data_IF_628448131208
#
_entry.id   IF_628448131208
#
_cell.length_a   1.000
_cell.length_b   1.000
_cell.length_c   1.000
_cell.angle_alpha   90.00
_cell.angle_beta   90.00
_cell.angle_gamma   90.00
#
_symmetry.space_group_name_H-M   'P 1'
#
loop_
_entity.id
_entity.type
_entity.pdbx_description
1 polymer ?
#
# COMPACT_ATOMS: atom_id res chain seq x y z
N UNK A 1 -3.75 29.87 39.10
CA UNK A 1 -2.99 29.06 38.33
C UNK A 1 -3.52 28.64 36.80
N UNK A 2 -2.84 28.80 35.76
CA UNK A 2 -3.31 29.73 34.24
C UNK A 2 -3.54 28.67 33.86
N UNK A 3 -4.44 27.65 33.06
CA UNK A 3 -4.91 26.25 32.88
C UNK A 3 -4.07 26.78 31.41
N UNK A 4 -3.06 27.85 30.88
CA UNK A 4 -2.73 27.50 29.51
C UNK A 4 -0.88 27.78 29.89
N UNK A 5 -0.24 27.61 30.86
CA UNK A 5 0.86 27.67 31.04
C UNK A 5 1.14 25.98 31.95
N UNK A 6 0.29 24.84 31.96
CA UNK A 6 1.01 24.06 32.16
C UNK A 6 1.20 23.11 31.27
N UNK A 7 0.69 23.25 29.65
CA UNK A 7 1.52 22.67 28.89
C UNK A 7 2.76 23.14 28.34
N UNK A 8 4.08 23.40 29.49
CA UNK A 8 5.49 23.68 28.90
C UNK A 8 6.08 22.65 27.93
N UNK A 9 7.13 22.90 27.15
CA UNK A 9 7.43 22.36 26.09
C UNK A 9 7.77 21.38 26.46
N UNK A 10 7.90 20.59 27.45
CA UNK A 10 8.33 19.69 28.49
C UNK A 10 7.32 18.34 28.18
N UNK A 11 6.27 18.61 28.72
CA UNK A 11 5.03 17.55 28.53
C UNK A 11 4.42 17.14 26.86
N UNK A 12 5.12 18.12 26.20
CA UNK A 12 4.81 17.78 24.41
C UNK A 12 5.43 17.16 23.84
N UNK A 13 7.07 17.49 24.63
CA UNK A 13 8.12 16.28 24.28
C UNK A 13 7.88 15.24 24.64
N UNK A 14 7.36 14.94 26.24
CA UNK A 14 6.71 13.55 26.69
C UNK A 14 5.68 12.85 25.84
N UNK A 15 4.61 13.58 25.22
CA UNK A 15 3.29 13.63 24.80
C UNK A 15 3.78 12.65 23.25
N UNK A 16 4.80 13.30 22.62
CA UNK A 16 5.72 12.61 21.23
C UNK A 16 6.37 11.53 21.51
N UNK A 17 6.94 11.76 22.55
CA UNK A 17 7.84 9.95 23.12
C UNK A 17 6.63 9.04 23.77
N UNK A 18 5.40 9.11 23.84
CA UNK A 18 4.74 8.70 24.48
C UNK A 18 4.95 7.95 25.85
N UNK A 19 5.57 8.42 26.29
CA UNK A 19 5.88 7.97 27.72
C UNK A 19 4.80 9.10 28.84
N UNK A 20 4.22 9.78 28.56
CA UNK A 20 3.56 10.35 29.23
C UNK A 20 2.26 9.40 29.97
N UNK A 21 1.47 10.08 31.02
CA UNK A 21 0.26 9.26 31.80
C UNK A 21 -0.59 9.02 31.12
N UNK A 22 -1.46 8.09 31.00
CA UNK A 22 -3.03 8.27 30.32
C UNK A 22 -3.68 9.60 30.48
N UNK A 23 -3.92 9.97 32.03
CA UNK A 23 -4.86 10.81 32.24
C UNK A 23 -4.48 12.35 31.74
N UNK A 24 -2.29 13.03 31.64
CA UNK A 24 -1.84 13.88 31.17
C UNK A 24 -2.03 13.94 29.42
N UNK A 25 -2.24 12.60 28.67
CA UNK A 25 -2.20 12.38 27.62
C UNK A 25 -3.62 12.92 26.81
N UNK A 26 -4.81 12.82 27.78
CA UNK A 26 -6.20 12.92 27.78
C UNK A 26 -5.79 14.48 27.92
N UNK A 27 -5.44 14.92 28.91
CA UNK A 27 -5.79 16.37 28.94
C UNK A 27 -4.97 17.45 27.66
N UNK A 28 -3.81 16.91 27.35
CA UNK A 28 -2.72 17.25 25.71
C UNK A 28 -3.57 17.48 25.16
N UNK A 29 -4.38 15.96 24.55
CA UNK A 29 -5.71 16.09 23.53
C UNK A 29 -6.89 16.81 23.40
N UNK A 30 -7.44 17.02 24.59
CA UNK A 30 -8.52 17.86 25.10
C UNK A 30 -7.76 19.14 24.88
N UNK A 31 -6.38 19.92 24.74
CA UNK A 31 -6.29 20.94 24.77
C UNK A 31 -5.44 21.37 23.23
N UNK A 32 -4.71 20.12 22.74
CA UNK A 32 -5.11 20.35 21.21
C UNK A 32 -6.46 20.33 20.61
N UNK A 33 -7.37 19.42 20.71
CA UNK A 33 -8.45 20.09 20.07
C UNK A 33 -9.45 21.24 20.59
N UNK A 34 -8.33 21.97 21.25
CA UNK A 34 -9.09 23.69 21.44
C UNK A 34 -8.04 24.30 20.80
N UNK A 35 -6.82 24.37 21.10
CA UNK A 35 -5.72 24.91 20.43
C UNK A 35 -5.25 24.68 19.25
N UNK A 36 -5.53 24.13 18.25
CA UNK A 36 -4.76 23.57 16.81
C UNK A 36 -3.30 24.26 16.75
N UNK A 37 -3.01 25.79 17.19
CA UNK A 37 -1.47 26.25 16.84
C UNK A 37 -0.62 25.50 17.71
N UNK A 38 -0.97 24.53 18.77
CA UNK A 38 -0.17 23.84 19.75
C UNK A 38 0.81 22.58 18.53
N UNK A 39 -0.26 22.43 17.31
CA UNK A 39 0.18 21.01 16.32
C UNK A 39 1.44 21.46 15.59
N UNK A 40 1.57 22.53 15.80
CA UNK A 40 2.64 23.39 14.70
C UNK A 40 4.18 22.73 15.56
N UNK A 41 4.12 23.08 16.82
CA UNK A 41 5.00 23.05 17.54
C UNK A 41 5.36 21.41 18.05
N UNK A 42 4.78 20.75 18.34
CA UNK A 42 4.43 19.04 17.73
C UNK A 42 5.27 18.72 17.09
N UNK A 43 4.84 19.47 15.75
CA UNK A 43 5.28 18.79 14.67
C UNK A 43 6.85 19.01 14.57
N UNK A 44 7.02 20.35 14.83
CA UNK A 44 8.49 20.55 14.95
C UNK A 44 9.36 19.68 15.98
N UNK A 45 9.12 19.05 16.84
CA UNK A 45 9.37 18.32 17.96
C UNK A 45 9.19 16.98 17.34
N UNK A 46 8.13 16.71 16.62
CA UNK A 46 8.29 15.13 15.83
C UNK A 46 9.57 15.03 14.95
N UNK A 47 9.70 16.13 14.03
CA UNK A 47 10.95 16.69 12.71
C UNK A 47 12.12 16.02 13.78
N UNK A 48 12.58 16.71 14.72
CA UNK A 48 13.91 16.64 15.38
C UNK A 48 14.53 15.40 15.82
N UNK A 49 12.86 14.38 16.27
CA UNK A 49 13.17 12.90 16.55
C UNK A 49 13.05 12.13 15.36
N UNK A 50 12.58 12.18 14.10
CA UNK A 50 12.35 11.35 12.99
C UNK A 50 13.76 11.39 12.38
N UNK A 51 14.41 12.54 12.43
CA UNK A 51 16.14 12.94 11.77
C UNK A 51 16.60 12.00 12.01
N UNK A 52 17.18 12.03 13.41
CA UNK A 52 18.32 10.51 14.23
C UNK A 52 17.77 9.28 13.78
N UNK A 53 16.77 8.89 14.19
CA UNK A 53 16.25 7.69 14.03
C UNK A 53 16.33 6.98 12.65
N UNK A 54 16.36 7.48 11.26
CA UNK A 54 16.18 7.10 9.87
C UNK A 54 18.01 6.97 9.59
N UNK A 55 18.76 7.78 9.73
CA UNK A 55 20.33 7.64 9.96
C UNK A 55 21.07 6.46 10.72
N UNK A 56 20.24 5.87 11.72
CA UNK A 56 20.84 4.77 12.77
C UNK A 56 20.67 3.71 11.82
N UNK A 57 19.34 3.27 10.89
CA UNK A 57 19.15 1.74 11.00
C UNK A 57 20.09 1.66 9.59
N UNK A 58 20.29 -0.02 9.90
CA UNK A 58 20.28 -1.09 8.41
C UNK A 58 19.48 -1.18 7.82
N UNK A 59 18.98 -0.20 7.06
CA UNK A 59 17.62 -0.13 6.37
C UNK A 59 17.48 -1.21 4.94
N UNK A 60 16.85 -2.29 5.85
CA UNK A 60 16.56 -3.46 4.41
C UNK A 60 14.64 -3.83 4.57
N UNK A 61 14.58 -2.89 3.49
CA UNK A 61 12.94 -2.25 3.05
C UNK A 61 12.30 -3.75 2.68
N UNK A 62 12.92 -4.84 2.21
CA UNK A 62 12.36 -5.94 1.58
C UNK A 62 12.00 -6.69 3.46
N UNK A 63 13.04 -7.26 3.86
CA UNK A 63 12.23 -7.83 4.97
C UNK A 63 11.30 -6.90 6.25
N UNK A 64 11.16 -5.99 6.14
CA UNK A 64 10.22 -5.00 7.32
C UNK A 64 8.91 -5.15 5.77
N UNK A 65 9.05 -5.27 4.86
CA UNK A 65 8.00 -5.02 4.25
C UNK A 65 7.33 -6.49 3.98
N UNK A 66 7.90 -7.71 4.02
CA UNK A 66 7.45 -8.56 4.23
C UNK A 66 6.81 -9.73 5.55
N UNK A 67 7.81 -8.98 6.59
CA UNK A 67 7.12 -8.92 7.86
C UNK A 67 5.98 -8.28 8.28
N UNK A 68 5.44 -7.20 7.54
CA UNK A 68 4.32 -6.59 7.57
C UNK A 68 3.09 -7.19 6.80
N UNK A 69 3.89 -7.91 5.53
CA UNK A 69 2.44 -8.40 4.93
C UNK A 69 2.14 -9.46 6.04
N UNK A 70 2.66 -10.12 6.21
CA UNK A 70 2.62 -11.41 7.03
C UNK A 70 1.85 -11.26 8.40
N UNK A 71 1.92 -10.29 9.16
CA UNK A 71 0.99 -9.87 10.15
C UNK A 71 -0.27 -9.25 10.01
N UNK A 72 -0.33 -8.55 8.79
CA UNK A 72 -1.43 -8.33 8.26
C UNK A 72 -2.46 -9.56 7.36
N UNK A 73 -1.66 -10.73 7.92
CA UNK A 73 -2.67 -11.96 7.36
C UNK A 73 -2.36 -11.97 5.46
N UNK A 74 -1.52 -10.94 4.52
CA UNK A 74 -1.71 -11.32 3.41
C UNK A 74 -1.02 -12.56 2.76
N UNK A 75 -1.81 -13.60 3.39
CA UNK A 75 -0.87 -14.74 2.62
C UNK A 75 -0.79 -14.56 1.53
N UNK A 76 0.39 -15.28 0.86
CA UNK A 76 0.33 -15.14 -0.93
C UNK A 76 -0.80 -16.51 -1.31
N UNK A 77 -1.93 -16.02 -0.97
CA UNK A 77 -3.09 -16.37 -1.99
C UNK A 77 -3.29 -15.70 -3.24
N UNK A 78 -2.57 -16.46 -4.05
CA UNK A 78 -2.39 -16.20 -5.52
C UNK A 78 -3.59 -16.05 -5.65
N UNK A 79 -3.47 -14.51 -5.88
CA UNK A 79 -4.58 -13.35 -6.99
C UNK A 79 -5.23 -14.45 -7.48
N UNK A 80 -6.61 -14.68 -7.49
CA UNK A 80 -7.48 -15.36 -8.31
C UNK A 80 -7.01 -15.12 -9.53
N UNK A 81 -6.24 -15.90 -10.62
CA UNK A 81 -6.09 -14.88 -11.94
C UNK A 81 -7.04 -16.19 -12.28
N UNK A 82 -8.48 -15.19 -12.75
CA UNK A 82 -9.06 -15.66 -13.65
C UNK A 82 -8.38 -15.73 -15.47
N UNK A 83 -8.58 -16.95 -15.48
CA UNK A 83 -7.66 -17.40 -16.95
C UNK A 83 -8.25 -16.54 -17.50
N UNK A 84 -8.04 -16.06 -18.78
CA UNK A 84 -8.14 -15.18 -19.95
C UNK A 84 -8.04 -16.63 -21.19
N UNK A 85 -9.58 -16.98 -21.76
CA UNK A 85 -9.88 -17.82 -22.73
C UNK A 85 -8.84 -17.54 -23.63
N UNK A 86 -8.21 -17.89 -24.12
CA UNK A 86 -7.40 -18.03 -25.52
C UNK A 86 -8.40 -18.13 -26.74
N UNK A 87 -8.79 -17.29 -27.55
CA UNK A 87 -9.54 -17.49 -28.97
C UNK A 87 -8.51 -18.67 -29.74
N UNK A 88 -8.96 -19.49 -29.60
CA UNK A 88 -8.94 -20.61 -30.82
C UNK A 88 -9.33 -20.21 -31.98
N UNK A 89 -7.98 -20.22 -33.15
CA UNK A 89 -8.40 -20.29 -34.25
C UNK A 89 -8.99 -21.66 -34.82
N UNK A 90 -9.90 -21.47 -35.55
CA UNK A 90 -10.80 -22.40 -36.32
C UNK A 90 -10.14 -22.92 -37.68
N UNK A 91 -8.77 -23.46 -37.63
CA UNK A 91 -7.94 -24.52 -38.52
C UNK A 91 -8.89 -25.06 -39.60
N UNK A 92 -9.67 -25.81 -39.30
CA UNK A 92 -10.85 -26.47 -40.22
C UNK A 92 -11.71 -25.44 -40.93
N UNK A 93 -11.57 -24.75 -40.78
CA UNK A 93 -12.98 -23.68 -41.70
C UNK A 93 -11.64 -23.04 -42.42
N UNK A 94 -10.96 -23.05 -42.26
CA UNK A 94 -9.88 -22.87 -43.89
C UNK A 94 -9.52 -23.63 -44.52
N UNK A 95 -9.28 -24.87 -44.35
CA UNK A 95 -8.50 -25.88 -44.52
C UNK A 95 -10.21 -26.53 -45.48
N UNK A 96 -11.51 -26.57 -45.11
CA UNK A 96 -12.54 -26.67 -45.88
C UNK A 96 -12.62 -25.92 -46.91
N UNK A 97 -12.74 -24.41 -47.14
CA UNK A 97 -12.37 -23.68 -47.83
C UNK A 97 -11.16 -24.01 -48.88
N UNK A 98 -9.99 -24.17 -48.81
CA UNK A 98 -9.45 -24.49 -49.53
C UNK A 98 -9.30 -25.89 -50.57
N UNK A 99 -10.00 -27.57 -49.75
CA UNK A 99 -10.11 -27.92 -50.36
C UNK A 99 -11.16 -27.87 -51.55
N UNK A 100 -12.19 -26.94 -51.25
CA UNK A 100 -13.38 -26.91 -52.09
C UNK A 100 -13.09 -26.65 -53.10
N UNK A 101 -12.15 -25.20 -53.26
CA UNK A 101 -11.15 -24.62 -54.16
C UNK A 101 -10.49 -25.94 -55.42
N UNK A 102 -9.62 -26.34 -54.79
CA UNK A 102 -8.94 -27.45 -55.51
C UNK A 102 -10.05 -29.06 -55.99
N UNK A 103 -10.86 -29.28 -55.03
CA UNK A 103 -11.90 -30.45 -55.71
C UNK A 103 -12.15 -29.73 -57.10
N UNK A 104 -12.93 -28.29 -56.98
CA UNK A 104 -13.56 -28.15 -57.87
C UNK A 104 -12.24 -27.36 -59.50
N UNK A 105 -11.26 -27.08 -59.06
CA UNK A 105 -10.31 -26.81 -60.10
C UNK A 105 -9.89 -28.66 -60.61
N UNK A 106 -9.95 -29.89 -59.79
CA UNK A 106 -9.18 -30.88 -60.43
C UNK A 106 -10.66 -31.63 -61.38
N UNK A 107 -11.81 -31.34 -60.69
CA UNK A 107 -13.23 -31.48 -61.74
C UNK A 107 -12.96 -30.68 -62.96
N UNK A 108 -12.91 -29.50 -62.97
CA UNK A 108 -13.03 -28.96 -64.40
C UNK A 108 -11.56 -29.09 -65.35
N UNK A 109 -10.61 -29.82 -64.85
CA UNK A 109 -9.11 -30.39 -65.66
C UNK A 109 -9.39 -31.82 -65.63
N UNK A 110 -10.23 -32.59 -65.34
CA UNK A 110 -10.67 -34.47 -65.22
C UNK A 110 -11.63 -34.32 -66.01
N UNK A 111 -12.49 -33.53 -66.68
CA UNK A 111 -13.38 -33.15 -67.63
C UNK A 111 -13.39 -32.69 -68.68
#
# INVERSE_FOLDING_TARGET
>A
MDSKQYISSEILELYVYGTLSEKENIEVYNTLKKYPEIEDEINEVKKSLIHPSVNELQYNPESVFKRIQQKLNFSDKEAVIIPIPRKRINWTTYIGWVVSFILLIWFIFSV
#
